data_IF_793018009446
#
_entry.id   IF_793018009446
#
_cell.length_a   1.000
_cell.length_b   1.000
_cell.length_c   1.000
_cell.angle_alpha   90.00
_cell.angle_beta   90.00
_cell.angle_gamma   90.00
#
_symmetry.space_group_name_H-M   'P 1'
#
loop_
_entity.id
_entity.type
_entity.pdbx_description
1 polymer ?
#
# COMPACT_ATOMS: atom_id res chain seq x y z
N UNK A 1 -32.41 -67.98 -4.14
CA UNK A 1 -32.70 -67.11 -5.51
C UNK A 1 -33.34 -65.62 -5.14
N UNK A 2 -34.04 -65.73 -3.91
CA UNK A 2 -35.21 -64.29 -3.83
C UNK A 2 -34.13 -63.09 -3.19
N UNK A 3 -33.44 -63.85 -2.06
CA UNK A 3 -32.21 -62.67 -1.58
C UNK A 3 -30.91 -62.10 -2.58
N UNK A 4 -30.42 -62.49 -3.62
CA UNK A 4 -29.59 -62.23 -4.47
C UNK A 4 -30.18 -61.15 -5.19
N UNK A 5 -31.60 -61.39 -5.74
CA UNK A 5 -32.50 -60.64 -6.28
C UNK A 5 -33.14 -59.21 -5.38
N UNK A 6 -32.79 -59.01 -4.66
CA UNK A 6 -33.23 -58.23 -3.13
C UNK A 6 -31.74 -57.20 -3.41
N UNK A 7 -30.43 -57.81 -3.20
CA UNK A 7 -28.95 -57.39 -2.77
C UNK A 7 -29.29 -56.71 -4.21
N UNK A 8 -29.04 -57.14 -5.53
CA UNK A 8 -29.08 -56.94 -6.88
C UNK A 8 -29.91 -55.47 -6.80
N UNK A 9 -31.14 -56.14 -6.06
CA UNK A 9 -32.15 -54.44 -7.03
C UNK A 9 -31.67 -53.20 -5.56
N UNK A 10 -30.88 -53.52 -4.23
CA UNK A 10 -30.71 -52.02 -3.88
C UNK A 10 -29.25 -51.60 -4.54
N UNK A 11 -28.52 -52.86 -5.04
CA UNK A 11 -27.03 -52.28 -5.53
C UNK A 11 -27.71 -51.10 -6.99
N UNK A 12 -28.28 -51.93 -7.61
CA UNK A 12 -28.76 -51.16 -8.71
C UNK A 12 -29.83 -49.97 -8.15
N UNK A 13 -30.23 -50.09 -6.68
CA UNK A 13 -30.96 -47.98 -6.53
C UNK A 13 -29.87 -47.60 -6.09
N UNK A 14 -28.72 -48.19 -5.14
CA UNK A 14 -27.37 -47.59 -4.59
C UNK A 14 -27.08 -46.70 -6.04
N UNK A 15 -26.79 -47.35 -7.22
CA UNK A 15 -25.89 -47.10 -8.09
C UNK A 15 -26.48 -46.26 -9.37
N UNK A 16 -27.97 -46.41 -8.94
CA UNK A 16 -28.83 -45.13 -9.72
C UNK A 16 -29.50 -44.16 -8.69
N UNK A 17 -29.64 -43.73 -7.31
CA UNK A 17 -29.56 -42.89 -6.59
C UNK A 17 -28.33 -41.98 -6.22
N UNK A 18 -26.93 -42.83 -6.25
CA UNK A 18 -26.10 -42.87 -5.42
C UNK A 18 -24.88 -41.80 -7.00
N UNK A 19 -26.04 -41.30 -7.81
CA UNK A 19 -25.37 -40.58 -8.84
C UNK A 19 -25.76 -39.32 -8.90
N UNK A 20 -26.06 -38.31 -8.03
CA UNK A 20 -26.54 -37.11 -7.88
C UNK A 20 -25.80 -36.67 -6.77
N UNK A 21 -24.18 -36.95 -7.02
CA UNK A 21 -23.33 -36.27 -6.37
C UNK A 21 -22.59 -35.47 -7.24
N UNK A 22 -22.68 -34.01 -7.10
CA UNK A 22 -22.11 -32.98 -8.46
C UNK A 22 -23.08 -31.40 -8.37
N UNK A 23 -22.87 -31.18 -6.95
CA UNK A 23 -23.21 -29.71 -7.19
C UNK A 23 -21.08 -28.71 -7.71
N UNK A 24 -21.28 -29.25 -8.68
CA UNK A 24 -20.27 -28.50 -9.72
C UNK A 24 -20.22 -26.64 -8.76
N UNK A 25 -19.08 -26.77 -8.36
CA UNK A 25 -18.76 -25.20 -7.45
C UNK A 25 -18.46 -24.97 -9.35
N UNK A 26 -18.42 -23.82 -8.99
CA UNK A 26 -17.87 -22.63 -10.49
C UNK A 26 -16.29 -23.05 -10.48
N UNK A 27 -15.77 -23.44 -9.70
CA UNK A 27 -13.90 -23.51 -9.96
C UNK A 27 -14.08 -24.59 -10.58
N UNK A 28 -14.21 -25.56 -10.19
CA UNK A 28 -14.42 -27.32 -10.82
C UNK A 28 -14.92 -27.33 -12.32
N UNK A 29 -15.79 -26.16 -13.12
CA UNK A 29 -16.41 -26.12 -14.50
C UNK A 29 -15.53 -25.04 -15.36
N UNK A 30 -14.60 -24.56 -14.43
CA UNK A 30 -12.83 -22.89 -15.38
C UNK A 30 -14.41 -22.32 -15.55
N UNK A 31 -15.26 -21.80 -15.29
CA UNK A 31 -16.10 -21.12 -15.18
C UNK A 31 -16.37 -19.61 -14.61
N UNK A 32 -15.18 -19.57 -13.66
CA UNK A 32 -15.00 -18.11 -13.07
C UNK A 32 -14.51 -17.17 -14.08
N UNK A 33 -14.77 -16.15 -14.16
CA UNK A 33 -13.95 -14.85 -14.23
C UNK A 33 -13.33 -14.33 -13.76
N UNK A 34 -12.19 -14.34 -13.77
CA UNK A 34 -10.86 -13.74 -13.62
C UNK A 34 -10.86 -12.30 -13.58
N UNK A 35 -11.94 -11.32 -12.92
CA UNK A 35 -12.37 -9.79 -13.07
C UNK A 35 -13.75 -9.97 -13.80
N UNK A 36 -13.85 -8.41 -14.27
CA UNK A 36 -15.57 -7.93 -14.88
C UNK A 36 -14.86 -7.69 -16.28
N UNK A 37 -14.35 -8.07 -16.86
CA UNK A 37 -14.23 -8.31 -18.15
C UNK A 37 -15.35 -8.76 -19.14
N UNK A 38 -16.39 -7.93 -19.38
CA UNK A 38 -17.44 -7.91 -20.52
C UNK A 38 -17.22 -9.38 -21.60
N UNK A 39 -16.08 -9.87 -21.85
CA UNK A 39 -15.26 -10.75 -22.33
C UNK A 39 -15.59 -12.32 -21.93
N UNK A 40 -15.87 -12.51 -20.49
CA UNK A 40 -15.92 -13.57 -19.88
C UNK A 40 -17.26 -14.03 -19.21
N UNK A 41 -18.35 -14.49 -20.27
CA UNK A 41 -19.08 -14.84 -19.80
C UNK A 41 -19.60 -16.26 -19.50
N UNK A 42 -20.48 -16.25 -18.30
CA UNK A 42 -20.53 -17.55 -17.68
C UNK A 42 -21.58 -18.09 -18.27
N UNK A 43 -22.22 -18.96 -19.26
CA UNK A 43 -23.11 -19.66 -19.24
C UNK A 43 -23.14 -20.74 -18.55
N UNK A 44 -23.89 -20.87 -17.32
CA UNK A 44 -24.74 -21.66 -16.32
C UNK A 44 -25.23 -23.26 -17.13
N UNK A 45 -24.87 -24.61 -16.83
CA UNK A 45 -25.55 -25.49 -17.65
C UNK A 45 -26.66 -25.39 -16.47
N UNK A 46 -27.64 -24.88 -17.12
CA UNK A 46 -29.44 -25.56 -17.01
C UNK A 46 -30.08 -25.34 -15.24
N UNK A 47 -30.74 -24.95 -15.78
CA UNK A 47 -31.86 -24.24 -14.48
C UNK A 47 -31.14 -24.18 -12.84
N UNK A 48 -31.83 -23.44 -11.65
CA UNK A 48 -32.27 -22.27 -11.97
C UNK A 48 -31.41 -21.19 -11.03
N UNK A 49 -31.24 -19.96 -11.07
CA UNK A 49 -30.34 -19.15 -10.26
C UNK A 49 -28.93 -19.07 -10.41
N UNK A 50 -28.45 -19.64 -11.69
CA UNK A 50 -27.11 -19.52 -12.57
C UNK A 50 -26.67 -18.20 -12.95
N UNK A 51 -26.36 -17.17 -11.39
CA UNK A 51 -25.54 -16.16 -11.31
C UNK A 51 -24.19 -16.31 -12.02
N UNK A 52 -23.85 -15.38 -13.22
CA UNK A 52 -22.69 -15.31 -13.39
C UNK A 52 -21.80 -14.50 -12.07
N UNK A 53 -20.43 -15.50 -11.63
CA UNK A 53 -20.47 -15.44 -10.57
C UNK A 53 -18.78 -14.90 -10.71
N UNK A 54 -18.00 -13.61 -10.21
CA UNK A 54 -16.78 -12.75 -10.74
C UNK A 54 -15.99 -13.54 -9.55
N UNK A 55 -14.73 -13.40 -9.80
CA UNK A 55 -13.37 -13.89 -8.94
C UNK A 55 -12.79 -12.29 -9.41
N UNK A 56 -13.53 -11.33 -8.39
CA UNK A 56 -12.81 -10.18 -7.94
C UNK A 56 -12.99 -9.46 -6.30
N UNK A 57 -12.46 -8.64 -6.23
CA UNK A 57 -12.57 -8.09 -5.06
C UNK A 57 -13.96 -6.87 -4.87
N UNK A 58 -14.12 -6.59 -5.54
CA UNK A 58 -15.55 -5.57 -5.81
C UNK A 58 -16.42 -6.65 -5.79
N UNK A 59 -16.65 -8.20 -6.19
CA UNK A 59 -17.65 -8.94 -5.87
C UNK A 59 -17.81 -8.98 -4.18
N UNK A 60 -17.14 -8.80 -3.57
CA UNK A 60 -17.80 -9.03 -2.06
C UNK A 60 -18.50 -7.47 -1.26
N UNK A 61 -18.32 -6.85 -2.34
CA UNK A 61 -19.41 -5.27 -1.90
C UNK A 61 -20.75 -5.66 -2.85
N UNK A 62 -20.71 -6.25 -4.07
CA UNK A 62 -21.58 -6.59 -4.70
C UNK A 62 -22.66 -7.67 -4.31
N UNK A 63 -21.93 -8.31 -3.93
CA UNK A 63 -22.62 -9.87 -3.59
C UNK A 63 -23.19 -10.80 -4.41
N UNK A 64 -22.16 -10.39 -5.60
CA UNK A 64 -22.20 -11.37 -7.13
C UNK A 64 -20.94 -12.73 -6.97
N UNK A 65 -20.48 -13.23 -5.87
CA UNK A 65 -19.50 -13.83 -5.80
C UNK A 65 -19.73 -15.46 -6.15
N UNK A 66 -18.03 -15.85 -6.87
CA UNK A 66 -18.09 -17.76 -6.71
C UNK A 66 -18.59 -18.52 -5.47
N UNK A 67 -19.40 -19.44 -5.03
CA UNK A 67 -19.43 -19.78 -3.56
C UNK A 67 -18.20 -19.83 -3.34
N UNK A 68 -17.41 -20.59 -3.80
CA UNK A 68 -15.87 -21.53 -3.64
C UNK A 68 -14.68 -20.31 -3.71
N UNK A 69 -14.96 -18.66 -3.80
CA UNK A 69 -14.42 -17.76 -3.86
C UNK A 69 -13.01 -17.72 -3.33
N UNK A 70 -12.65 -18.03 -2.11
CA UNK A 70 -11.87 -18.25 -1.09
C UNK A 70 -10.59 -19.41 -2.15
N UNK A 71 -11.83 -20.59 -2.07
CA UNK A 71 -10.78 -21.39 -2.57
C UNK A 71 -9.81 -21.82 -4.59
N UNK A 72 -10.59 -21.48 -5.07
CA UNK A 72 -10.51 -21.05 -6.55
C UNK A 72 -10.13 -19.91 -6.91
N UNK A 73 -10.51 -18.71 -6.46
CA UNK A 73 -10.19 -17.23 -6.70
C UNK A 73 -8.57 -16.75 -6.01
N UNK A 74 -8.64 -17.19 -4.84
CA UNK A 74 -7.51 -16.61 -3.84
C UNK A 74 -7.03 -15.17 -3.87
N UNK A 75 -6.83 -14.68 -2.54
CA UNK A 75 -6.40 -13.38 -2.95
C UNK A 75 -4.30 -13.66 -3.20
N UNK A 76 -4.68 -12.85 -4.25
CA UNK A 76 -2.99 -12.79 -5.20
C UNK A 76 -2.59 -11.65 -4.68
N UNK A 77 -1.44 -11.21 -3.90
CA UNK A 77 -0.52 -10.19 -3.31
C UNK A 77 0.51 -10.02 -4.69
N UNK A 78 0.64 -8.73 -4.88
CA UNK A 78 1.49 -8.19 -5.46
C UNK A 78 2.88 -8.47 -5.15
N UNK A 79 3.27 -9.06 -6.53
CA UNK A 79 4.48 -9.60 -6.42
C UNK A 79 5.88 -8.46 -7.25
N UNK A 80 6.67 -7.74 -6.29
CA UNK A 80 7.75 -6.78 -6.76
C UNK A 80 9.26 -7.87 -8.01
N UNK A 81 10.02 -7.33 -8.42
CA UNK A 81 11.36 -7.22 -8.42
C UNK A 81 11.86 -6.82 -7.31
N UNK A 82 13.20 -7.70 -7.32
CA UNK A 82 14.43 -7.11 -6.68
C UNK A 82 14.60 -5.75 -7.20
N UNK A 83 15.13 -5.19 -6.42
CA UNK A 83 15.29 -3.44 -6.17
C UNK A 83 16.96 -2.97 -7.56
N UNK A 84 16.75 -2.40 -8.22
CA UNK A 84 17.77 -1.80 -9.05
C UNK A 84 18.69 -1.32 -8.39
N UNK A 85 19.62 -0.66 -9.20
CA UNK A 85 21.01 -0.41 -8.92
C UNK A 85 20.69 1.24 -8.53
N UNK A 86 20.98 1.91 -6.97
CA UNK A 86 21.32 3.18 -6.70
C UNK A 86 21.43 3.88 -8.25
N UNK A 87 21.18 5.07 -8.23
CA UNK A 87 21.21 6.17 -9.11
C UNK A 87 22.82 6.81 -8.63
N UNK A 88 23.42 7.17 -9.24
CA UNK A 88 24.43 8.25 -8.92
C UNK A 88 23.74 9.62 -7.65
N UNK A 89 24.84 9.83 -7.32
CA UNK A 89 24.82 10.88 -5.92
C UNK A 89 24.23 12.52 -7.01
N UNK A 90 23.00 12.86 -6.41
CA UNK A 90 22.42 14.14 -6.96
C UNK A 90 23.49 15.12 -6.96
N UNK A 91 24.10 15.30 -5.80
CA UNK A 91 25.62 16.57 -5.39
C UNK A 91 26.40 16.08 -5.90
N UNK A 92 27.20 16.52 -6.30
CA UNK A 92 28.55 16.36 -7.12
C UNK A 92 29.69 16.80 -5.76
N UNK A 93 28.87 17.77 -4.68
CA UNK A 93 30.32 17.91 -3.49
C UNK A 93 28.55 18.11 -2.05
N UNK A 94 29.21 17.85 -1.09
CA UNK A 94 28.47 17.91 0.07
C UNK A 94 27.29 17.01 -0.03
N UNK A 95 25.99 17.24 0.43
CA UNK A 95 24.75 16.62 0.75
C UNK A 95 23.72 16.36 -0.17
N UNK A 96 23.62 15.27 -0.86
CA UNK A 96 23.00 14.71 -2.05
C UNK A 96 21.61 13.76 -1.73
N UNK A 97 21.39 13.16 -2.52
CA UNK A 97 20.56 11.90 -2.90
C UNK A 97 20.15 11.07 -3.75
N UNK A 98 20.20 9.80 -3.65
CA UNK A 98 20.18 8.99 -4.59
C UNK A 98 18.71 8.14 -4.65
N UNK A 99 18.81 7.44 -5.46
CA UNK A 99 17.29 6.89 -5.89
C UNK A 99 17.45 5.63 -6.37
N UNK A 100 16.87 4.29 -6.21
CA UNK A 100 16.60 3.53 -6.61
C UNK A 100 15.01 2.64 -7.00
N UNK A 101 14.68 1.88 -8.34
CA UNK A 101 13.54 1.71 -8.48
C UNK A 101 13.66 -0.10 -8.80
N UNK A 102 12.03 -0.76 -8.32
CA UNK A 102 12.12 -1.52 -8.59
C UNK A 102 10.64 -1.37 -9.50
N UNK A 103 10.33 -3.14 -10.24
CA UNK A 103 9.10 -2.80 -11.24
C UNK A 103 8.16 -4.00 -10.01
N UNK A 104 6.69 -4.04 -10.66
CA UNK A 104 5.68 -5.05 -10.43
C UNK A 104 5.80 -6.41 -11.57
N UNK A 105 6.05 -7.35 -10.87
CA UNK A 105 6.06 -8.52 -11.46
C UNK A 105 4.52 -9.12 -11.72
N UNK A 106 3.71 -9.06 -11.04
CA UNK A 106 2.62 -9.97 -10.53
C UNK A 106 1.68 -8.41 -10.11
N UNK A 107 0.87 -7.84 -10.23
CA UNK A 107 -0.03 -6.91 -10.32
C UNK A 107 -1.32 -8.02 -9.05
N UNK A 108 -2.08 -7.03 -7.51
CA UNK A 108 -2.59 -7.64 -6.79
C UNK A 108 -3.53 -7.70 -7.83
N UNK A 109 -4.34 -8.99 -7.07
CA UNK A 109 -5.91 -9.77 -7.63
C UNK A 109 -6.61 -9.96 -6.59
N UNK A 110 -7.93 -9.67 -6.82
CA UNK A 110 -8.80 -10.75 -5.31
C UNK A 110 -8.78 -9.90 -4.17
N UNK A 111 -8.44 -8.98 -4.02
CA UNK A 111 -8.22 -8.31 -2.85
C UNK A 111 -6.39 -8.62 -1.83
N UNK A 112 -6.12 -9.53 -2.96
CA UNK A 112 -4.51 -9.57 -2.17
C UNK A 112 -4.10 -7.98 -2.02
N UNK A 113 -3.10 -7.98 -1.24
CA UNK A 113 -1.92 -6.66 -0.42
C UNK A 113 -1.52 -5.68 -1.82
N UNK A 114 -1.57 -4.96 -1.31
CA UNK A 114 -1.14 -3.68 -2.11
C UNK A 114 0.30 -3.41 -3.03
N UNK A 115 0.99 -3.22 -3.96
CA UNK A 115 2.46 -3.21 -3.83
C UNK A 115 2.79 -2.27 -3.00
N UNK A 116 4.06 -3.02 -2.66
CA UNK A 116 5.22 -2.64 -1.53
C UNK A 116 5.45 -0.90 -2.26
N UNK A 117 6.33 0.12 -1.73
CA UNK A 117 7.44 0.81 -2.50
C UNK A 117 7.59 0.59 -3.48
N UNK A 118 7.87 1.45 -4.79
CA UNK A 118 8.68 1.00 -5.95
C UNK A 118 9.78 1.98 -6.26
N UNK A 119 9.85 2.83 -5.56
CA UNK A 119 10.91 3.64 -5.11
C UNK A 119 11.42 4.29 -4.09
N UNK A 120 12.98 3.56 -4.22
CA UNK A 120 13.66 4.55 -2.65
C UNK A 120 14.52 5.33 -2.73
N UNK A 121 14.67 6.27 -1.95
CA UNK A 121 15.32 7.43 -1.98
C UNK A 121 16.33 7.53 -0.42
N UNK A 122 17.68 7.29 -0.41
CA UNK A 122 18.48 7.70 0.82
C UNK A 122 19.17 8.84 0.15
N UNK A 123 20.00 9.37 1.61
CA UNK A 123 20.99 10.60 1.24
C UNK A 123 22.45 9.81 0.98
N UNK A 124 23.27 10.91 0.41
CA UNK A 124 24.38 10.70 -0.10
C UNK A 124 25.04 11.38 0.28
N UNK A 125 26.59 11.37 0.49
CA UNK A 125 27.61 12.57 0.56
C UNK A 125 28.16 12.46 -1.03
N UNK A 126 28.81 13.83 -1.80
CA UNK A 126 29.48 13.32 -2.74
C UNK A 126 30.77 13.95 -2.09
N UNK A 127 31.49 14.75 -2.86
CA UNK A 127 32.95 15.04 -2.83
C UNK A 127 32.79 16.01 -1.61
N UNK A 128 33.57 16.23 -0.74
CA UNK A 128 34.02 17.45 0.36
C UNK A 128 33.68 18.95 -0.88
N UNK A 129 32.58 19.69 -0.24
CA UNK A 129 32.35 21.05 -1.00
C UNK A 129 33.44 22.37 -0.72
N UNK A 130 34.39 22.66 -1.22
CA UNK A 130 34.84 23.63 -1.14
C UNK A 130 34.08 25.11 -0.18
N UNK A 131 34.94 25.36 0.54
CA UNK A 131 33.99 26.66 1.80
C UNK A 131 33.98 27.58 0.62
N UNK A 132 32.66 28.02 -0.15
CA UNK A 132 32.76 29.51 -0.70
C UNK A 132 32.99 30.20 0.39
N UNK A 133 34.25 31.01 0.46
CA UNK A 133 34.91 32.00 1.27
C UNK A 133 33.41 32.81 1.79
N UNK A 134 33.45 32.87 2.91
CA UNK A 134 31.90 33.24 3.48
C UNK A 134 31.34 34.61 2.77
N UNK A 135 30.70 34.47 1.35
CA UNK A 135 30.07 35.87 1.46
C UNK A 135 29.48 36.44 3.08
N UNK A 136 29.89 37.11 3.27
CA UNK A 136 29.63 37.37 4.87
C UNK A 136 27.98 37.33 5.29
N UNK A 137 27.78 36.07 5.97
CA UNK A 137 26.16 35.77 6.45
C UNK A 137 25.58 36.72 6.52
N UNK A 138 24.85 37.40 5.58
CA UNK A 138 24.50 38.79 6.48
C UNK A 138 23.11 37.94 7.32
N UNK A 139 23.11 38.32 8.49
CA UNK A 139 22.39 38.02 9.85
C UNK A 139 20.93 39.20 9.50
N UNK A 140 21.01 39.40 8.07
CA UNK A 140 19.98 39.57 7.43
C UNK A 140 18.52 38.86 7.58
N UNK A 141 17.66 38.29 8.77
CA UNK A 141 16.77 38.10 9.08
C UNK A 141 16.21 38.58 7.72
N UNK A 142 15.56 37.30 7.47
CA UNK A 142 14.68 37.33 5.56
C UNK A 142 13.69 37.84 6.68
N UNK A 143 13.44 39.26 5.98
CA UNK A 143 12.36 40.73 5.79
C UNK A 143 11.23 39.40 5.33
N UNK A 144 10.07 38.91 5.86
CA UNK A 144 8.87 38.66 4.95
C UNK A 144 8.02 39.43 4.07
N UNK A 145 8.53 40.98 4.86
CA UNK A 145 7.90 42.50 4.01
C UNK A 145 8.88 42.81 3.43
N UNK A 146 8.88 43.66 2.09
CA UNK A 146 9.72 45.44 1.72
C UNK A 146 10.20 45.76 3.34
N UNK A 147 10.82 47.09 3.10
CA UNK A 147 11.40 47.90 4.13
C UNK A 147 10.40 49.17 4.06
N UNK A 148 9.88 49.33 2.93
CA UNK A 148 8.61 50.27 3.21
C UNK A 148 7.07 49.86 3.87
N UNK A 149 7.16 48.72 4.29
CA UNK A 149 5.88 48.28 5.15
C UNK A 149 6.58 47.91 6.47
N UNK A 150 7.86 48.07 6.75
CA UNK A 150 8.48 48.00 8.25
C UNK A 150 8.87 49.37 9.03
N UNK A 151 7.63 50.64 8.88
CA UNK A 151 7.14 51.78 9.53
C UNK A 151 6.65 51.29 10.73
N UNK A 152 6.59 49.99 11.16
CA UNK A 152 5.32 50.44 12.91
C UNK A 152 6.51 48.54 13.23
N UNK A 153 7.69 49.67 13.73
CA UNK A 153 8.40 49.11 14.89
C UNK A 153 9.27 50.42 15.89
N UNK A 154 8.36 51.09 16.39
CA UNK A 154 8.46 51.98 17.47
C UNK A 154 8.09 50.06 18.78
N UNK A 155 8.48 48.91 18.57
CA UNK A 155 8.50 48.50 19.87
C UNK A 155 8.84 48.82 20.76
N UNK A 156 8.03 49.11 21.71
CA UNK A 156 8.43 49.35 23.44
C UNK A 156 8.65 48.35 23.48
N UNK A 157 9.63 48.16 24.47
CA UNK A 157 10.89 46.80 25.34
C UNK A 157 10.21 45.90 25.64
N UNK A 158 9.41 46.31 26.21
CA UNK A 158 7.77 45.95 26.86
C UNK A 158 6.87 44.92 26.57
N UNK A 159 6.87 45.07 25.14
CA UNK A 159 6.20 44.02 24.25
C UNK A 159 7.35 43.21 23.11
N UNK A 160 8.48 43.02 23.17
CA UNK A 160 9.39 42.33 22.81
C UNK A 160 9.70 40.89 23.21
N UNK A 161 8.64 39.75 22.48
CA UNK A 161 8.53 38.81 23.00
C UNK A 161 9.63 37.84 23.63
N UNK A 162 10.75 38.36 22.68
CA UNK A 162 12.27 37.56 22.91
C UNK A 162 12.30 37.88 24.03
N UNK A 163 12.33 39.36 24.46
CA UNK A 163 12.77 39.79 25.92
C UNK A 163 11.95 39.42 27.12
N UNK A 164 10.72 38.70 26.83
CA UNK A 164 9.90 38.23 28.19
C UNK A 164 9.76 36.91 28.07
N UNK A 165 10.00 36.05 26.84
CA UNK A 165 10.36 34.75 26.93
C UNK A 165 11.75 34.73 27.72
N UNK A 166 13.21 35.53 28.15
CA UNK A 166 14.29 35.30 28.57
C UNK A 166 13.93 35.76 30.47
N UNK A 167 12.90 36.61 30.41
CA UNK A 167 12.67 36.76 31.87
C UNK A 167 11.82 36.17 32.52
N UNK A 168 10.51 35.25 31.53
CA UNK A 168 10.04 34.14 31.72
C UNK A 168 10.90 32.36 32.41
N UNK A 169 11.49 32.34 31.46
CA UNK A 169 12.89 31.26 31.79
C UNK A 169 13.76 31.79 32.37
N UNK A 170 13.95 32.44 33.40
CA UNK A 170 15.51 32.80 33.88
C UNK A 170 15.94 31.21 34.26
N UNK A 171 16.71 30.47 33.92
CA UNK A 171 17.88 29.58 34.72
C UNK A 171 18.10 29.64 36.04
N UNK A 172 17.23 28.97 36.44
CA UNK A 172 18.06 28.92 38.16
C UNK A 172 19.47 28.52 37.71
N UNK A 173 20.30 28.91 38.88
CA UNK A 173 21.58 28.34 38.81
C UNK A 173 22.03 27.39 39.60
N UNK A 174 20.93 26.19 39.85
CA UNK A 174 21.13 25.25 40.55
C UNK A 174 21.24 23.80 40.05
N UNK A 175 20.71 23.79 38.39
CA UNK A 175 20.99 22.80 37.81
C UNK A 175 21.65 22.87 37.01
N UNK A 176 23.40 23.34 37.42
CA UNK A 176 24.81 23.19 36.67
C UNK A 176 25.75 22.45 37.67
N UNK A 177 24.94 21.62 39.04
CA UNK A 177 26.32 20.49 39.73
C UNK A 177 25.81 19.39 40.22
N UNK A 178 24.76 18.93 39.07
CA UNK A 178 24.61 17.02 39.15
C UNK A 178 24.80 16.19 38.02
N UNK A 179 25.91 16.91 37.30
CA UNK A 179 26.64 16.14 36.49
C UNK A 179 27.91 16.18 36.72
N UNK A 180 28.72 15.67 37.52
CA UNK A 180 29.55 14.69 37.60
C UNK A 180 29.91 13.54 37.29
#
# INVERSE_FOLDING_TARGET
MVVLLRVAWVVVWALVVGRALGSGSCGEAQLCCAGRDGSCVVQPPSMEQGRPCYCDHACLRVGDCCHDFQEVCGALDCRVSEWGAWSECSAGCGTGSMSRKRHVLANPRNGGGSCPELLQKRSCFGASCEPKTSVKANREIAMILPATYGGIRQINATQDIRTNLRLKYKKDPEEENSKE
#
